data_IF_955290570296
#
_entry.id   IF_955290570296
#
_cell.length_a   1.000
_cell.length_b   1.000
_cell.length_c   1.000
_cell.angle_alpha   90.00
_cell.angle_beta   90.00
_cell.angle_gamma   90.00
#
_symmetry.space_group_name_H-M   'P 1'
#
loop_
_entity.id
_entity.type
_entity.pdbx_description
1 polymer ?
#
# COMPACT_ATOMS: atom_id res chain seq x y z
N UNK A 1 -15.38 15.58 21.42
CA UNK A 1 -14.16 15.87 22.01
C UNK A 1 -13.74 14.56 21.43
N UNK A 2 -12.99 14.07 20.55
CA UNK A 2 -12.80 12.88 20.03
C UNK A 2 -11.24 12.74 21.02
N UNK A 3 -11.28 11.25 21.98
CA UNK A 3 -10.44 10.73 22.13
C UNK A 3 -8.69 10.21 21.15
N UNK A 4 -7.81 11.24 22.08
CA UNK A 4 -6.15 11.46 21.00
C UNK A 4 -6.10 9.56 21.24
N UNK A 5 -6.03 8.80 20.75
CA UNK A 5 -5.16 7.84 20.95
C UNK A 5 -4.09 7.63 21.13
N UNK A 6 -3.54 8.38 22.00
CA UNK A 6 -1.91 8.75 22.91
C UNK A 6 -1.34 7.22 22.54
N UNK A 7 -0.75 7.10 21.37
CA UNK A 7 0.58 6.05 21.40
C UNK A 7 1.64 5.87 21.81
N UNK A 8 1.92 5.24 22.68
CA UNK A 8 3.60 5.26 23.14
C UNK A 8 4.31 5.56 22.57
N UNK A 9 4.94 6.59 22.10
CA UNK A 9 6.63 6.73 21.19
C UNK A 9 7.39 5.79 21.70
N UNK A 10 7.61 4.57 21.35
CA UNK A 10 8.92 3.90 21.48
C UNK A 10 9.40 3.38 20.19
N UNK A 11 10.39 4.72 19.83
CA UNK A 11 11.23 4.98 18.51
C UNK A 11 11.78 3.39 18.46
N UNK A 12 11.48 2.32 17.83
CA UNK A 12 11.86 0.99 18.01
C UNK A 12 12.78 1.42 16.52
N UNK A 13 13.86 0.97 16.13
CA UNK A 13 14.46 1.42 14.65
C UNK A 13 15.11 -0.07 14.22
N UNK A 14 15.14 -0.74 15.06
CA UNK A 14 15.06 -2.04 14.41
C UNK A 14 14.26 -3.30 14.41
N UNK A 15 13.82 -4.11 12.89
CA UNK A 15 12.69 -4.92 12.39
C UNK A 15 12.70 -5.55 13.82
N UNK A 16 13.70 -6.45 14.26
CA UNK A 16 13.79 -7.66 15.20
C UNK A 16 12.78 -7.38 16.56
N UNK A 17 13.49 -5.84 17.23
CA UNK A 17 12.68 -5.34 18.16
C UNK A 17 11.18 -4.98 17.88
N UNK A 18 10.57 -4.99 16.42
CA UNK A 18 9.10 -4.57 16.29
C UNK A 18 8.97 -5.58 16.03
N UNK A 19 9.35 -6.67 15.05
CA UNK A 19 8.84 -7.81 15.18
C UNK A 19 8.47 -8.60 16.41
N UNK A 20 9.55 -8.95 17.09
CA UNK A 20 9.35 -9.25 18.61
C UNK A 20 8.17 -8.95 19.75
N UNK A 21 8.00 -7.89 19.44
CA UNK A 21 6.65 -6.80 20.09
C UNK A 21 5.54 -6.72 19.57
N UNK A 22 5.39 -6.78 17.90
CA UNK A 22 4.07 -7.00 17.39
C UNK A 22 4.06 -7.92 17.13
N UNK A 23 4.53 -9.46 16.50
CA UNK A 23 4.52 -10.80 16.37
C UNK A 23 5.67 -11.66 16.76
N UNK A 24 5.93 -12.08 17.77
CA UNK A 24 6.82 -12.75 18.39
C UNK A 24 7.05 -14.43 18.07
N UNK A 25 6.17 -15.10 18.37
CA UNK A 25 5.48 -16.08 17.38
C UNK A 25 6.32 -16.41 15.83
N UNK A 26 6.35 -15.22 15.18
CA UNK A 26 6.09 -14.75 13.58
C UNK A 26 7.69 -15.20 13.55
N UNK A 27 8.44 -14.01 14.52
CA UNK A 27 10.18 -13.82 14.07
C UNK A 27 10.80 -15.10 14.03
N UNK A 28 9.93 -16.16 15.55
CA UNK A 28 10.57 -17.06 15.72
C UNK A 28 10.67 -18.37 14.42
N UNK A 29 9.42 -18.03 13.44
CA UNK A 29 9.14 -19.40 12.69
C UNK A 29 10.02 -18.79 11.49
N UNK A 30 9.89 -17.24 11.34
CA UNK A 30 10.84 -16.68 9.90
C UNK A 30 12.30 -17.11 10.11
N UNK A 31 13.30 -17.22 11.58
CA UNK A 31 14.59 -17.47 11.91
C UNK A 31 14.47 -18.99 11.52
N UNK A 32 13.65 -19.46 12.37
CA UNK A 32 13.41 -21.57 11.56
C UNK A 32 13.85 -21.51 10.24
N UNK A 33 13.16 -20.48 9.65
CA UNK A 33 13.17 -20.80 8.07
C UNK A 33 14.29 -20.06 7.36
N UNK A 34 15.44 -19.54 8.39
CA UNK A 34 16.50 -19.29 7.49
C UNK A 34 16.23 -17.35 7.32
N UNK A 35 15.10 -17.11 7.91
CA UNK A 35 14.78 -15.62 7.38
C UNK A 35 16.33 -14.86 8.25
N UNK A 36 16.77 -14.08 7.77
CA UNK A 36 17.28 -13.33 8.24
C UNK A 36 16.87 -11.35 8.12
N UNK A 37 17.35 -10.93 9.46
CA UNK A 37 16.49 -9.27 9.64
C UNK A 37 17.08 -8.69 8.57
N UNK A 38 18.50 -9.04 8.14
CA UNK A 38 18.99 -7.96 7.19
C UNK A 38 18.18 -7.90 6.02
N UNK A 39 17.51 -9.07 5.43
CA UNK A 39 16.71 -9.43 4.18
C UNK A 39 15.37 -8.15 4.17
N UNK A 40 15.00 -7.98 5.38
CA UNK A 40 13.48 -6.91 6.12
C UNK A 40 13.91 -5.82 6.07
N UNK A 41 12.78 -5.03 5.58
CA UNK A 41 12.45 -3.93 5.50
C UNK A 41 11.44 -3.48 6.83
N UNK A 42 11.65 -2.08 7.84
CA UNK A 42 10.92 -1.96 8.34
C UNK A 42 9.61 -0.28 7.50
N UNK A 43 8.65 -0.60 7.80
CA UNK A 43 7.28 0.49 7.41
C UNK A 43 6.82 0.73 8.20
N UNK A 44 6.25 2.28 7.83
CA UNK A 44 5.47 3.31 8.58
C UNK A 44 6.10 4.52 9.01
N UNK A 45 5.41 5.05 9.98
CA UNK A 45 6.11 6.30 9.77
C UNK A 45 7.15 6.38 10.77
N UNK A 46 7.43 5.54 11.57
CA UNK A 46 8.33 5.75 12.22
C UNK A 46 10.10 4.91 11.27
N UNK A 47 10.02 4.58 9.97
CA UNK A 47 10.46 3.93 9.41
C UNK A 47 11.71 5.16 8.89
N UNK A 48 12.51 6.03 9.68
CA UNK A 48 13.16 6.86 9.29
C UNK A 48 14.83 6.01 8.95
N UNK A 49 15.34 5.91 8.03
CA UNK A 49 16.67 5.73 7.67
C UNK A 49 16.64 4.56 6.59
N UNK A 50 17.41 5.14 5.60
CA UNK A 50 17.51 4.92 4.20
C UNK A 50 17.99 6.07 3.39
N UNK A 51 18.91 6.47 3.28
CA UNK A 51 19.78 7.34 2.22
C UNK A 51 19.05 7.18 0.73
N UNK A 52 18.46 8.24 0.76
CA UNK A 52 17.87 9.09 -0.44
C UNK A 52 17.81 10.30 -0.77
N UNK A 53 19.37 11.00 -0.29
CA UNK A 53 19.52 12.73 0.03
C UNK A 53 18.29 13.78 -1.02
N UNK A 54 17.32 12.78 -1.18
CA UNK A 54 16.19 13.94 -2.31
C UNK A 54 15.45 14.12 -1.80
N UNK A 55 14.75 13.85 -0.06
CA UNK A 55 13.18 13.27 -0.19
C UNK A 55 12.74 15.04 0.21
N UNK A 56 13.51 15.60 0.84
CA UNK A 56 12.98 17.53 0.80
C UNK A 56 12.04 17.53 0.60
N UNK A 57 12.00 17.63 -0.99
CA UNK A 57 10.83 18.37 -1.79
C UNK A 57 9.50 17.78 -1.56
N UNK A 58 8.79 16.23 -1.09
CA UNK A 58 8.47 15.54 -1.03
C UNK A 58 7.68 15.09 0.36
N UNK A 59 7.72 15.68 1.37
CA UNK A 59 6.99 15.97 2.73
C UNK A 59 5.14 16.88 2.19
N UNK A 60 4.76 16.27 1.19
CA UNK A 60 3.17 16.39 1.11
C UNK A 60 2.64 15.85 2.24
N UNK A 61 2.21 16.87 3.65
CA UNK A 61 1.94 15.78 4.61
C UNK A 61 0.36 15.63 4.44
N UNK A 62 0.80 13.97 4.52
CA UNK A 62 -0.31 12.89 4.12
C UNK A 62 -1.60 13.04 5.48
N UNK A 63 -1.31 14.51 6.36
CA UNK A 63 -2.42 14.65 7.29
C UNK A 63 -3.45 15.30 6.72
N UNK A 64 -3.80 15.92 5.46
CA UNK A 64 -4.90 16.18 5.07
C UNK A 64 -5.85 14.88 4.43
N UNK A 65 -4.88 13.95 3.43
CA UNK A 65 -5.73 13.01 3.54
C UNK A 65 -5.94 12.03 4.74
N UNK A 66 -5.02 11.67 5.90
CA UNK A 66 -5.71 11.19 7.06
C UNK A 66 -7.09 11.97 7.37
N UNK A 67 -6.83 13.34 7.44
CA UNK A 67 -8.34 13.86 7.81
C UNK A 67 -9.36 13.05 7.26
N UNK A 68 -9.38 13.45 5.52
CA UNK A 68 -10.42 13.10 4.71
C UNK A 68 -10.67 11.90 5.04
N UNK A 69 -9.75 11.06 5.50
CA UNK A 69 -10.03 9.08 4.86
C UNK A 69 -10.86 9.33 6.12
N UNK A 70 -10.40 9.53 7.62
CA UNK A 70 -11.09 9.34 8.89
C UNK A 70 -12.20 9.92 9.04
N UNK A 71 -12.74 11.45 7.80
CA UNK A 71 -14.28 12.05 8.36
C UNK A 71 -15.14 10.85 7.64
N UNK A 72 -14.57 10.76 6.09
CA UNK A 72 -15.42 9.47 5.37
C UNK A 72 -15.76 8.13 6.00
N UNK A 73 -14.81 7.48 6.95
CA UNK A 73 -15.41 6.62 7.73
C UNK A 73 -16.49 6.77 9.25
N UNK A 74 -16.28 7.84 9.98
CA UNK A 74 -16.67 8.36 11.17
C UNK A 74 -18.09 8.63 10.76
N UNK A 75 -18.39 9.56 9.59
CA UNK A 75 -19.52 9.88 8.87
C UNK A 75 -20.22 8.55 8.43
N UNK A 76 -19.78 7.31 7.97
CA UNK A 76 -20.66 6.12 7.46
C UNK A 76 -20.99 5.54 8.95
N UNK A 77 -20.09 5.50 10.11
CA UNK A 77 -20.46 5.08 10.91
C UNK A 77 -21.58 5.31 11.51
N UNK A 78 -21.91 6.55 11.48
CA UNK A 78 -22.97 7.32 12.80
C UNK A 78 -24.15 7.62 11.56
N UNK A 79 -24.11 7.18 10.13
CA UNK A 79 -25.42 7.23 9.33
C UNK A 79 -25.97 6.00 9.11
N UNK A 80 -25.22 5.07 9.67
CA UNK A 80 -26.27 3.51 9.22
C UNK A 80 -26.49 3.45 10.92
N UNK A 81 -27.77 2.36 11.17
CA UNK A 81 -28.01 1.76 11.78
C UNK A 81 -28.20 0.15 11.42
N UNK A 82 -27.55 -1.00 11.73
CA UNK A 82 -27.17 -1.98 11.04
C UNK A 82 -25.77 -1.55 10.74
N UNK A 83 -24.75 -3.36 10.94
CA UNK A 83 -24.28 -4.01 11.30
C UNK A 83 -23.21 -4.23 12.40
N UNK A 84 -22.92 -4.31 13.73
CA UNK A 84 -22.20 -4.08 14.36
C UNK A 84 -21.81 -5.97 13.85
N UNK A 85 -21.17 -6.43 12.94
CA UNK A 85 -20.70 -7.64 12.99
C UNK A 85 -19.54 -8.00 14.09
N UNK A 86 -19.88 -7.91 15.24
CA UNK A 86 -19.42 -8.58 16.50
C UNK A 86 -18.72 -9.78 16.09
N UNK A 87 -17.46 -9.82 15.15
CA UNK A 87 -16.77 -11.03 15.29
C UNK A 87 -16.95 -12.12 16.33
N UNK A 88 -17.65 -12.90 16.23
CA UNK A 88 -17.05 -13.59 17.42
C UNK A 88 -15.78 -14.31 17.56
N UNK A 89 -15.50 -14.57 18.64
CA UNK A 89 -14.01 -15.21 18.90
C UNK A 89 -14.45 -16.82 18.18
N UNK A 90 -14.41 -16.78 17.35
CA UNK A 90 -14.23 -18.11 16.49
C UNK A 90 -13.11 -18.08 16.32
N UNK A 91 -12.37 -19.09 17.34
CA UNK A 91 -10.96 -20.10 17.32
C UNK A 91 -10.05 -19.50 16.31
N UNK A 92 -8.94 -18.75 17.75
CA UNK A 92 -7.93 -18.44 16.48
C UNK A 92 -7.59 -18.87 15.14
N UNK A 93 -7.53 -18.81 14.34
CA UNK A 93 -7.77 -18.97 13.11
C UNK A 93 -6.15 -18.34 12.50
N UNK A 94 -5.38 -19.83 12.64
CA UNK A 94 -4.07 -19.94 12.75
C UNK A 94 -2.86 -18.81 11.37
N UNK A 95 -2.22 -18.79 11.02
CA UNK A 95 -2.00 -17.69 10.19
C UNK A 95 -1.12 -18.65 9.24
N UNK A 96 -1.59 -18.17 7.60
CA UNK A 96 -1.33 -18.86 6.81
C UNK A 96 0.58 -18.96 6.33
N UNK A 97 1.55 -19.55 6.88
CA UNK A 97 2.68 -19.25 6.66
C UNK A 97 3.62 -19.40 5.77
N UNK A 98 2.28 -20.66 4.70
CA UNK A 98 2.28 -21.40 3.09
C UNK A 98 2.34 -19.98 2.50
N UNK A 99 1.38 -18.72 2.37
CA UNK A 99 1.47 -17.66 1.41
C UNK A 99 2.86 -16.73 1.59
N UNK A 100 2.51 -16.32 2.94
CA UNK A 100 4.34 -16.09 3.26
C UNK A 100 5.40 -16.46 2.85
N UNK A 101 5.73 -17.57 3.14
CA UNK A 101 7.00 -18.20 2.25
C UNK A 101 6.77 -18.31 0.65
N UNK A 102 5.98 -18.66 0.21
CA UNK A 102 5.92 -18.42 -1.21
C UNK A 102 5.91 -16.98 -1.59
N UNK A 103 5.85 -16.53 -1.06
CA UNK A 103 6.62 -14.60 -1.43
C UNK A 103 7.66 -14.62 -1.17
N UNK A 104 8.17 -14.89 -0.29
CA UNK A 104 10.08 -15.23 0.33
C UNK A 104 10.72 -15.92 -0.69
N UNK A 105 10.14 -16.93 -0.89
CA UNK A 105 10.81 -17.53 -2.03
C UNK A 105 10.63 -16.75 -3.35
N UNK A 106 9.71 -16.16 -4.23
CA UNK A 106 9.49 -15.16 -4.62
C UNK A 106 10.59 -14.17 -4.93
N UNK A 107 10.68 -13.21 -3.41
CA UNK A 107 11.20 -12.70 -3.64
C UNK A 107 12.80 -12.78 -3.12
N UNK A 108 13.61 -14.06 -2.73
CA UNK A 108 14.55 -14.24 -2.26
C UNK A 108 15.21 -15.01 -4.15
N UNK A 109 14.23 -15.34 -5.02
CA UNK A 109 14.64 -15.73 -5.97
C UNK A 109 14.88 -14.31 -7.04
N UNK A 110 13.86 -13.75 -7.09
CA UNK A 110 14.46 -12.13 -7.66
C UNK A 110 15.67 -11.75 -7.55
N UNK A 111 15.98 -11.47 -6.18
CA UNK A 111 17.07 -10.65 -5.44
C UNK A 111 18.13 -11.80 -6.31
N UNK A 112 18.04 -12.58 -5.71
CA UNK A 112 19.55 -14.22 -6.15
C UNK A 112 19.74 -13.53 -8.24
N UNK A 113 18.27 -13.40 -8.84
CA UNK A 113 18.51 -13.10 -9.78
C UNK A 113 19.20 -11.20 -10.11
N UNK A 114 19.45 -10.61 -8.82
CA UNK A 114 19.72 -8.71 -9.03
C UNK A 114 18.51 -8.37 -9.38
N UNK A 115 17.17 -8.40 -9.50
CA UNK A 115 16.32 -7.68 -9.80
C UNK A 115 15.88 -7.36 -8.54
N UNK A 116 15.02 -5.82 -9.19
CA UNK A 116 14.59 -5.00 -7.72
C UNK A 116 13.52 -5.71 -6.92
N UNK A 117 13.40 -5.60 -5.79
CA UNK A 117 12.81 -6.69 -4.87
C UNK A 117 12.95 -6.52 -3.55
N UNK A 118 11.90 -5.57 -2.84
CA UNK A 118 11.82 -5.55 -1.08
C UNK A 118 10.95 -5.97 -0.63
N UNK A 119 11.24 -6.01 0.68
CA UNK A 119 10.26 -7.03 1.66
C UNK A 119 10.69 -6.68 3.03
N UNK A 120 9.49 -6.18 4.01
CA UNK A 120 9.91 -6.18 5.52
C UNK A 120 8.02 -6.27 5.78
N UNK A 121 8.39 -5.52 7.25
CA UNK A 121 7.05 -5.57 7.96
C UNK A 121 6.88 -4.19 8.24
N UNK A 122 5.14 -3.95 8.40
CA UNK A 122 4.70 -2.59 8.50
C UNK A 122 3.90 -2.61 9.53
N UNK A 123 4.14 -1.61 10.59
CA UNK A 123 3.99 -1.58 12.02
C UNK A 123 2.27 -1.49 12.13
N UNK A 124 2.49 -0.44 11.17
CA UNK A 124 0.82 -0.38 11.33
C UNK A 124 -0.02 -0.73 10.84
N UNK A 125 0.33 -1.33 9.73
CA UNK A 125 -0.66 -2.83 9.19
C UNK A 125 -0.54 -4.21 9.95
N UNK A 126 0.77 -3.90 10.97
CA UNK A 126 1.02 -5.58 11.27
C UNK A 126 0.77 -6.41 10.24
N UNK A 127 2.05 -6.26 9.24
CA UNK A 127 1.71 -6.92 7.89
C UNK A 127 3.20 -6.73 7.01
N UNK A 128 3.81 -8.01 6.52
CA UNK A 128 3.95 -7.92 5.66
C UNK A 128 3.74 -7.05 4.40
N UNK A 129 4.62 -6.34 3.57
CA UNK A 129 4.13 -5.46 2.52
C UNK A 129 5.80 -6.32 1.82
N UNK A 130 5.68 -6.33 0.52
CA UNK A 130 5.99 -7.19 -0.61
C UNK A 130 6.04 -5.73 -2.10
N UNK A 131 7.40 -5.55 -2.75
CA UNK A 131 7.39 -4.62 -3.46
C UNK A 131 8.38 -5.01 -5.00
N UNK A 132 7.37 -5.96 -5.59
CA UNK A 132 7.90 -6.90 -7.38
C UNK A 132 7.95 -5.16 -7.90
N UNK A 133 8.97 -4.85 -8.20
CA UNK A 133 8.84 -3.69 -8.93
C UNK A 133 9.22 -3.97 -10.50
N UNK A 134 9.71 -5.23 -11.07
CA UNK A 134 9.64 -5.96 -12.51
C UNK A 134 8.23 -6.67 -12.58
N UNK A 135 7.83 -7.26 -11.41
CA UNK A 135 5.97 -7.43 -11.66
C UNK A 135 5.04 -6.13 -12.00
N UNK A 136 5.50 -5.19 -11.28
CA UNK A 136 4.70 -4.17 -11.15
C UNK A 136 3.43 -4.39 -9.99
N UNK A 137 4.18 -4.94 -8.86
CA UNK A 137 3.08 -5.41 -7.63
C UNK A 137 3.61 -4.83 -6.80
N UNK A 138 2.86 -3.96 -5.51
CA UNK A 138 3.07 -3.95 -4.43
C UNK A 138 2.17 -5.15 -3.76
N UNK A 139 2.74 -6.25 -2.95
CA UNK A 139 2.17 -7.53 -2.16
C UNK A 139 1.96 -7.28 -0.53
N UNK A 140 0.76 -6.92 -0.22
CA UNK A 140 0.25 -6.38 1.81
C UNK A 140 -0.13 -8.26 1.78
N UNK A 141 0.43 -9.42 2.51
CA UNK A 141 0.46 -10.08 3.33
C UNK A 141 0.06 -9.84 4.73
N UNK A 142 -1.17 -9.81 4.83
CA UNK A 142 -2.22 -9.47 6.19
C UNK A 142 -2.25 -10.57 7.27
N UNK A 143 -1.53 -11.11 8.28
CA UNK A 143 -2.21 -12.35 9.07
C UNK A 143 -3.10 -12.16 9.66
N UNK A 144 -3.87 -11.18 9.93
CA UNK A 144 -5.00 -10.84 11.05
C UNK A 144 -6.81 -10.32 10.34
N UNK A 145 -6.26 -9.86 8.58
CA UNK A 145 -7.56 -9.15 8.07
C UNK A 145 -8.28 -10.23 7.15
N UNK A 146 -8.85 -10.80 7.40
CA UNK A 146 -9.79 -11.56 5.95
C UNK A 146 -8.66 -12.45 5.61
N UNK A 147 -7.88 -12.97 6.32
CA UNK A 147 -7.06 -14.22 5.70
C UNK A 147 -6.46 -14.26 4.32
N UNK A 148 -5.67 -13.04 3.70
CA UNK A 148 -5.63 -13.46 2.25
C UNK A 148 -4.32 -12.32 2.47
N UNK A 149 -3.65 -12.56 0.98
CA UNK A 149 -2.63 -11.71 0.64
C UNK A 149 -2.96 -10.87 -0.83
N UNK A 150 -3.32 -9.40 -0.35
CA UNK A 150 -3.46 -8.18 -1.42
C UNK A 150 -2.44 -8.00 -2.15
N UNK A 151 -3.03 -7.98 -3.58
CA UNK A 151 -2.18 -7.41 -4.61
C UNK A 151 -2.70 -5.87 -5.29
N UNK A 152 -2.01 -4.79 -5.33
CA UNK A 152 -1.96 -3.56 -5.80
C UNK A 152 -1.25 -3.55 -7.18
N UNK A 153 -1.37 -3.01 -8.08
CA UNK A 153 -0.63 -2.34 -9.42
C UNK A 153 0.33 -1.67 -8.94
N UNK A 154 1.31 -1.18 -8.95
CA UNK A 154 2.45 -0.10 -9.19
C UNK A 154 2.16 1.24 -10.39
N UNK A 155 2.09 2.39 -9.88
CA UNK A 155 2.04 3.17 -10.60
C UNK A 155 3.39 3.58 -10.92
N UNK A 156 3.73 4.16 -12.18
CA UNK A 156 4.69 4.45 -12.94
C UNK A 156 4.98 6.42 -12.50
N UNK A 157 3.80 6.60 -12.10
CA UNK A 157 3.24 8.19 -11.67
C UNK A 157 3.57 8.45 -10.12
N UNK A 158 3.96 7.73 -9.67
CA UNK A 158 4.58 8.39 -8.00
C UNK A 158 5.48 7.26 -7.70
N UNK A 159 6.61 7.57 -6.69
CA UNK A 159 7.54 7.07 -5.97
C UNK A 159 6.93 5.91 -5.20
N UNK A 160 7.89 5.03 -5.54
CA UNK A 160 7.49 3.14 -4.36
C UNK A 160 7.10 3.71 -2.90
N UNK A 161 7.70 5.03 -2.39
CA UNK A 161 7.63 5.27 -1.28
C UNK A 161 6.23 5.89 -0.97
N UNK A 162 5.80 6.34 -1.82
CA UNK A 162 5.23 7.58 -1.65
C UNK A 162 3.26 6.29 -1.98
N UNK A 163 3.88 5.61 -2.92
CA UNK A 163 2.48 4.79 -3.03
C UNK A 163 2.43 3.92 -1.64
N UNK A 164 3.67 3.26 -1.09
CA UNK A 164 3.38 2.50 -0.23
C UNK A 164 3.08 3.40 1.32
N UNK A 165 3.01 4.75 1.45
CA UNK A 165 2.20 5.67 2.84
C UNK A 165 1.11 6.10 2.36
N UNK A 166 0.50 5.82 0.97
CA UNK A 166 -0.62 6.01 0.57
C UNK A 166 -1.75 4.77 0.97
N UNK A 167 -0.99 3.63 0.68
CA UNK A 167 -1.33 2.50 1.05
C UNK A 167 -1.92 2.17 2.66
N UNK A 168 -0.57 2.42 3.72
CA UNK A 168 -0.37 2.28 4.73
C UNK A 168 -1.75 2.87 5.54
N UNK A 169 -1.25 3.85 5.01
CA UNK A 169 -2.38 4.95 5.78
C UNK A 169 -4.20 4.70 5.22
N UNK A 170 -4.26 4.51 4.45
CA UNK A 170 -5.65 3.98 3.76
C UNK A 170 -6.08 2.90 4.47
N UNK A 171 -5.07 2.18 4.03
CA UNK A 171 -5.51 0.77 5.08
C UNK A 171 -5.94 1.06 6.52
N UNK A 172 -5.13 1.60 7.43
CA UNK A 172 -5.10 1.90 8.77
C UNK A 172 -6.54 2.24 8.82
N UNK A 173 -6.58 3.48 8.33
CA UNK A 173 -7.61 4.32 8.99
C UNK A 173 -9.29 3.72 8.22
N UNK A 174 -9.42 3.37 6.81
CA UNK A 174 -10.22 2.39 6.63
C UNK A 174 -10.99 1.54 7.70
N UNK A 175 -10.15 0.92 8.69
CA UNK A 175 -10.36 -0.16 9.07
C UNK A 175 -10.73 -1.29 8.33
N UNK A 176 -9.94 -1.85 7.55
CA UNK A 176 -9.81 -2.80 6.06
C UNK A 176 -10.87 -3.33 5.86
N UNK A 177 -11.94 -2.63 6.23
CA UNK A 177 -13.22 -3.48 6.16
C UNK A 177 -13.17 -4.45 4.41
N UNK A 178 -13.24 -5.37 4.06
CA UNK A 178 -13.70 -6.26 3.01
C UNK A 178 -14.33 -5.50 1.89
N UNK A 179 -15.42 -4.71 2.72
CA UNK A 179 -16.20 -3.68 1.96
C UNK A 179 -15.56 -2.77 1.17
N UNK A 180 -14.78 -2.09 1.70
CA UNK A 180 -13.91 -0.80 0.72
C UNK A 180 -12.91 -1.18 -0.05
N UNK A 181 -12.04 -2.03 0.42
CA UNK A 181 -11.23 -2.53 -0.57
C UNK A 181 -12.09 -3.27 -1.85
N UNK A 182 -12.69 -4.58 -1.33
CA UNK A 182 -13.12 -5.11 -2.73
C UNK A 182 -14.37 -4.56 -3.16
N UNK A 183 -15.14 -4.80 -2.35
CA UNK A 183 -16.55 -3.49 -3.39
C UNK A 183 -16.18 -2.48 -3.58
N UNK A 184 -15.78 -2.08 -3.49
CA UNK A 184 -14.30 -0.63 -4.53
C UNK A 184 -16.10 0.24 -4.61
N UNK A 185 -16.88 0.50 -3.69
CA UNK A 185 -17.95 1.14 -3.86
C UNK A 185 -17.71 2.79 -4.12
N UNK A 186 -18.37 3.49 -5.05
CA UNK A 186 -18.37 4.52 -5.82
C UNK A 186 -17.97 5.50 -4.09
N UNK A 187 -17.40 6.52 -4.25
CA UNK A 187 -17.77 7.71 -3.13
C UNK A 187 -18.07 9.07 -4.34
N UNK A 188 -18.82 9.56 -3.80
CA UNK A 188 -20.04 10.49 -4.53
C UNK A 188 -19.38 11.74 -3.90
N UNK A 189 -19.56 12.66 -4.90
CA UNK A 189 -19.17 13.93 -4.57
C UNK A 189 -20.72 14.47 -4.15
N UNK A 190 -20.60 15.35 -2.47
CA UNK A 190 -21.97 16.11 -2.45
C UNK A 190 -22.67 15.21 -1.76
N UNK A 191 -22.73 13.87 -1.90
CA UNK A 191 -23.39 12.95 -0.71
C UNK A 191 -22.38 12.50 0.47
N UNK A 192 -21.41 12.01 -0.10
CA UNK A 192 -20.35 10.65 0.59
C UNK A 192 -19.05 12.06 1.09
N UNK A 193 -19.04 12.77 0.16
CA UNK A 193 -17.76 13.87 0.64
C UNK A 193 -18.16 15.28 0.01
N UNK A 194 -17.24 16.32 0.35
CA UNK A 194 -17.19 17.56 -0.23
C UNK A 194 -16.40 17.56 -1.54
N UNK A 195 -16.68 18.61 -2.41
CA UNK A 195 -15.58 19.66 -3.30
C UNK A 195 -14.01 19.15 -2.88
N UNK A 196 -13.93 19.61 -1.61
CA UNK A 196 -12.68 20.06 -0.58
C UNK A 196 -11.78 18.64 -0.47
N UNK A 197 -12.66 17.95 0.14
CA UNK A 197 -12.37 16.25 0.44
C UNK A 197 -11.88 15.40 -1.15
N UNK A 198 -13.08 16.12 -2.23
CA UNK A 198 -12.82 15.21 -3.39
C UNK A 198 -11.19 15.88 -3.71
N UNK A 199 -11.20 16.98 -4.01
CA UNK A 199 -9.72 17.54 -3.93
C UNK A 199 -8.25 16.98 -3.68
N UNK A 200 -8.88 16.73 -2.41
CA UNK A 200 -7.49 16.20 -1.45
C UNK A 200 -7.73 14.50 -2.38
N UNK A 201 -8.54 13.76 -2.17
CA UNK A 201 -8.59 12.35 -2.65
C UNK A 201 -7.87 12.26 -4.19
N UNK A 202 -7.89 13.00 -5.13
CA UNK A 202 -7.45 12.90 -6.29
C UNK A 202 -5.97 13.50 -6.34
N UNK A 203 -5.86 14.17 -5.42
CA UNK A 203 -4.36 14.53 -5.28
C UNK A 203 -3.57 13.19 -4.94
N UNK A 204 -4.25 12.53 -4.28
CA UNK A 204 -3.69 11.11 -3.89
C UNK A 204 -4.17 10.13 -5.02
N UNK A 205 -4.20 10.07 -5.95
CA UNK A 205 -4.60 9.39 -7.00
C UNK A 205 -6.34 8.84 -7.17
N UNK A 206 -7.09 8.87 -6.20
CA UNK A 206 -8.22 8.53 -6.49
C UNK A 206 -8.97 9.10 -7.83
N UNK A 207 -9.91 8.58 -8.45
CA UNK A 207 -10.96 8.72 -9.42
C UNK A 207 -12.27 9.33 -9.14
N UNK A 208 -12.57 10.67 -9.73
CA UNK A 208 -14.18 10.79 -9.17
C UNK A 208 -15.08 9.45 -9.65
N UNK A 209 -16.26 9.74 -8.61
CA UNK A 209 -16.98 8.60 -8.83
C UNK A 209 -16.14 7.01 -8.63
N UNK A 210 -15.22 6.64 -8.19
CA UNK A 210 -14.69 5.49 -7.92
C UNK A 210 -14.65 5.36 -6.55
N UNK A 211 -14.36 3.68 -5.92
CA UNK A 211 -13.86 3.59 -4.50
C UNK A 211 -12.33 3.27 -4.09
N UNK A 212 -12.39 3.85 -2.92
CA UNK A 212 -10.78 3.73 -2.34
C UNK A 212 -9.83 2.10 -2.71
N UNK A 213 -10.37 1.09 -3.26
CA UNK A 213 -9.85 0.14 -4.12
C UNK A 213 -9.18 0.73 -4.96
N UNK A 214 -9.88 1.49 -6.03
CA UNK A 214 -9.14 1.97 -7.46
C UNK A 214 -7.94 3.06 -6.98
N UNK A 215 -8.25 4.06 -6.10
CA UNK A 215 -7.45 5.42 -5.36
C UNK A 215 -5.80 4.26 -4.90
N UNK A 216 -6.01 2.82 -4.38
CA UNK A 216 -5.17 2.24 -4.31
C UNK A 216 -4.46 1.33 -5.33
N UNK A 217 -5.16 0.89 -6.51
CA UNK A 217 -4.78 0.49 -7.60
C UNK A 217 -5.03 -1.29 -6.88
N UNK A 218 -5.53 -1.46 -6.30
CA UNK A 218 -5.83 -2.66 -5.92
C UNK A 218 -6.74 -3.41 -7.13
N UNK A 219 -5.50 -4.67 -7.14
CA UNK A 219 -5.83 -5.50 -8.34
C UNK A 219 -6.53 -6.84 -8.28
N UNK A 220 -6.48 -7.98 -6.76
CA UNK A 220 -6.75 -9.12 -6.60
C UNK A 220 -6.33 -9.48 -5.59
N UNK A 221 -7.01 -10.38 -4.77
CA UNK A 221 -6.14 -11.13 -3.68
C UNK A 221 -6.12 -13.10 -3.53
N UNK A 222 -5.29 -13.27 -3.11
CA UNK A 222 -5.62 -14.83 -3.15
C UNK A 222 -6.00 -15.41 -1.17
N UNK A 223 -7.30 -16.09 -1.40
CA UNK A 223 -7.73 -16.05 0.18
C UNK A 223 -7.15 -17.67 0.74
N UNK A 224 -6.80 -17.20 1.80
CA UNK A 224 -5.97 -18.31 2.76
C UNK A 224 -7.69 -19.29 2.52
N UNK A 225 -8.18 -19.79 1.89
CA UNK A 225 -9.26 -20.54 1.89
C UNK A 225 -9.19 -22.04 3.50
N UNK A 226 -8.73 -22.38 4.32
CA UNK A 226 -8.33 -23.36 5.07
C UNK A 226 -9.07 -24.61 5.20
N UNK A 227 -10.66 -24.50 4.70
CA UNK A 227 -11.68 -25.49 4.79
C UNK A 227 -10.72 -26.75 3.67
N UNK A 228 -10.10 -26.32 2.62
CA UNK A 228 -9.84 -27.10 2.12
C UNK A 228 -7.94 -27.20 1.94
N UNK A 229 -7.85 -27.60 3.48
CA UNK A 229 -6.33 -28.26 3.71
C UNK A 229 -5.43 -28.98 2.90
N UNK A 230 -6.27 -29.14 1.39
CA UNK A 230 -5.38 -29.78 0.34
C UNK A 230 -4.74 -29.01 -0.45
N UNK A 231 -4.79 -27.93 -0.72
CA UNK A 231 -4.76 -27.34 -1.96
C UNK A 231 -3.11 -26.06 -1.28
N UNK A 232 -2.20 -25.85 -0.64
CA UNK A 232 -0.95 -25.48 -1.00
C UNK A 232 -0.34 -24.89 -1.75
N UNK A 233 -0.64 -26.13 -3.30
CA UNK A 233 -0.51 -25.57 -4.63
C UNK A 233 -0.72 -24.61 -5.32
N UNK A 234 -2.37 -24.82 -4.02
CA UNK A 234 -2.63 -23.34 -5.49
C UNK A 234 -2.88 -22.46 -4.77
N UNK A 235 -2.93 -22.11 -3.61
CA UNK A 235 -2.15 -20.59 -3.23
C UNK A 235 -1.12 -20.29 -3.99
N UNK A 236 0.39 -20.92 -3.85
CA UNK A 236 1.98 -20.90 -4.52
C UNK A 236 1.20 -20.84 -6.39
N UNK A 237 0.58 -21.51 -6.56
CA UNK A 237 -0.04 -21.38 -8.24
C UNK A 237 -0.90 -19.92 -8.44
N UNK A 238 -1.87 -19.48 -7.92
CA UNK A 238 -2.28 -18.31 -7.37
C UNK A 238 -1.71 -16.92 -7.11
N UNK A 239 -0.59 -17.21 -6.53
CA UNK A 239 0.45 -15.87 -5.98
C UNK A 239 1.36 -15.80 -7.69
N UNK A 240 1.61 -17.11 -7.68
CA UNK A 240 2.65 -16.97 -8.98
C UNK A 240 2.19 -16.44 -9.81
N UNK A 241 0.89 -17.14 -10.69
CA UNK A 241 0.06 -16.08 -11.42
C UNK A 241 -0.11 -14.71 -11.59
N UNK A 242 -0.75 -14.12 -10.35
CA UNK A 242 -0.75 -12.74 -10.52
C UNK A 242 0.76 -11.62 -10.18
N UNK A 243 1.79 -12.63 -9.99
CA UNK A 243 3.08 -11.70 -10.15
C UNK A 243 3.03 -12.11 -11.79
N UNK A 244 3.42 -13.02 -12.08
CA UNK A 244 3.55 -12.99 -13.82
C UNK A 244 2.60 -12.48 -14.27
N UNK A 245 1.03 -12.49 -14.27
CA UNK A 245 0.37 -11.37 -14.90
C UNK A 245 0.72 -9.92 -14.84
N UNK A 246 1.53 -9.74 -13.78
CA UNK A 246 1.49 -8.62 -13.36
C UNK A 246 3.20 -8.07 -14.70
N UNK A 247 4.05 -9.19 -14.30
CA UNK A 247 5.33 -9.08 -14.99
C UNK A 247 4.98 -8.79 -16.47
N UNK A 248 4.28 -10.04 -17.39
CA UNK A 248 3.34 -9.33 -18.24
C UNK A 248 2.92 -8.30 -19.13
N UNK A 249 2.08 -7.58 -17.88
CA UNK A 249 0.82 -6.86 -18.13
C UNK A 249 1.32 -4.91 -18.71
N UNK A 250 2.86 -5.25 -18.98
CA UNK A 250 3.64 -4.25 -19.16
C UNK A 250 2.87 -2.52 -18.78
N UNK A 251 2.26 -2.04 -18.30
CA UNK A 251 1.25 -1.03 -18.21
C UNK A 251 1.12 -0.37 -17.13
N UNK A 252 2.71 0.47 -16.90
CA UNK A 252 2.48 1.89 -16.54
C UNK A 252 0.68 2.66 -16.28
N UNK A 253 -0.12 2.71 -15.51
CA UNK A 253 -1.25 3.42 -15.33
C UNK A 253 -0.57 5.14 -15.69
N UNK A 254 -0.68 5.40 -16.45
CA UNK A 254 -0.59 7.02 -16.52
C UNK A 254 -2.01 7.65 -16.22
N UNK A 255 -2.06 7.82 -14.79
CA UNK A 255 -3.23 8.94 -14.30
C UNK A 255 -2.30 10.29 -14.39
N UNK A 256 -2.82 11.50 -15.50
CA UNK A 256 -2.18 12.55 -15.71
C UNK A 256 -2.27 13.05 -14.18
N UNK A 257 -1.30 13.36 -13.40
CA UNK A 257 -1.19 15.10 -13.01
C UNK A 257 -0.86 15.91 -13.43
N UNK A 258 -1.77 16.98 -14.03
CA UNK A 258 -1.31 18.31 -14.38
C UNK A 258 -0.66 19.16 -13.22
N UNK A 259 0.52 19.04 -13.61
CA UNK A 259 1.15 20.25 -12.99
C UNK A 259 0.74 21.81 -13.38
N UNK A 260 0.07 22.34 -12.64
CA UNK A 260 -0.50 23.54 -12.96
C UNK A 260 -0.02 24.94 -12.53
N UNK A 261 1.56 25.02 -12.93
CA UNK A 261 2.36 26.39 -12.91
C UNK A 261 2.41 27.05 -13.59
N UNK A 262 1.15 28.10 -13.62
CA UNK A 262 1.06 29.16 -14.35
C UNK A 262 1.69 30.47 -13.24
N UNK A 263 2.86 31.49 -14.23
CA UNK A 263 2.72 32.01 -13.78
C UNK A 263 4.40 32.96 -13.78
N UNK A 264 4.41 33.56 -15.03
CA UNK A 264 5.24 34.70 -15.20
C UNK A 264 7.07 34.65 -14.20
N UNK A 265 7.67 35.09 -15.43
CA UNK A 265 8.42 36.56 -15.75
C UNK A 265 8.65 36.75 -16.84
N UNK A 266 8.37 38.24 -17.34
CA UNK A 266 8.62 38.80 -18.11
C UNK A 266 9.67 39.48 -18.33
N UNK A 267 10.99 38.95 -19.83
CA UNK A 267 11.72 39.47 -20.06
C UNK A 267 11.91 39.95 -21.53
N UNK A 268 11.90 40.47 -22.42
CA UNK A 268 12.73 41.00 -23.53
C UNK A 268 13.17 40.34 -24.53
N UNK A 269 11.90 41.21 -25.63
CA UNK A 269 12.55 40.99 -27.34
C UNK A 269 13.78 41.34 -27.34
N UNK A 270 14.26 39.73 -28.14
CA UNK A 270 15.79 40.57 -29.38
C UNK A 270 15.57 39.55 -30.64
N UNK A 271 15.26 40.16 -31.88
CA UNK A 271 14.57 39.55 -33.16
C UNK A 271 16.34 38.95 -33.17
N UNK A 272 16.35 38.11 -33.38
CA UNK A 272 17.58 37.77 -34.41
C UNK A 272 17.62 36.40 -35.31
N UNK A 273 17.02 37.09 -36.57
CA UNK A 273 17.25 36.16 -37.85
C UNK A 273 17.81 35.68 -38.56
N UNK A 274 18.70 34.17 -38.21
CA UNK A 274 19.46 33.95 -39.33
C UNK A 274 19.25 31.78 -39.07
N UNK A 275 18.72 32.06 -40.46
CA UNK A 275 18.68 31.04 -41.74
C UNK A 275 19.32 29.91 -41.73
N UNK A 276 18.05 28.91 -41.85
CA UNK A 276 18.74 27.31 -42.14
C UNK A 276 19.48 27.22 -43.53
N UNK A 277 20.37 26.48 -43.61
CA UNK A 277 20.95 26.02 -44.77
C UNK A 277 21.27 23.88 -44.53
N UNK A 278 20.80 23.32 -45.56
CA UNK A 278 20.94 22.14 -45.25
C UNK A 278 22.29 21.68 -45.93
N UNK A 279 22.26 20.21 -45.24
CA UNK A 279 23.10 19.04 -45.77
C UNK A 279 22.94 17.96 -45.01
#
# INVERSE_FOLDING_TARGET
>A
MLRSWKRKKTATDSIETALEEDAPGLLQVLIQQGVSVDELRLYGDNASGGDSSDDSLLEESFSELEEVISQLFYKRETGVKLLNLRFSKASRTSYCLTCLFSLIEQARYLQFRKWPVEWGWCRDLQSFIFVFERHNRIVMERPEYGYATYFFELSSTASIGWQIRRLVLAMKLASCGRYQLIENKPLLVGEDMTEGEAEVLMKYGWIANTGLGTMLNYRDRVFHDRKTQKETSEWRSKISKLLVDGYNSGTIVSTFIDHHDDIDDDAGLDTGDVKLEPY
#
